data_IF_811738125899
#
_entry.id   IF_811738125899
#
_cell.length_a   1.000
_cell.length_b   1.000
_cell.length_c   1.000
_cell.angle_alpha   90.00
_cell.angle_beta   90.00
_cell.angle_gamma   90.00
#
_symmetry.space_group_name_H-M   'P 1'
#
loop_
_entity.id
_entity.type
_entity.pdbx_description
1 polymer ?
#
# COMPACT_ATOMS: atom_id res chain seq x y z
N UNK A 1 87.73 25.37 11.75
CA UNK A 1 88.09 27.01 11.22
C UNK A 1 86.59 27.29 11.28
N UNK A 2 85.59 28.03 12.38
CA UNK A 2 85.64 28.90 12.55
C UNK A 2 84.12 29.50 11.66
N UNK A 3 83.12 29.43 12.68
CA UNK A 3 81.56 30.17 12.66
C UNK A 3 81.99 32.05 12.58
N UNK A 4 81.08 32.97 12.05
CA UNK A 4 79.80 33.24 12.31
C UNK A 4 79.04 33.60 11.43
N UNK A 5 77.51 33.74 11.17
CA UNK A 5 76.52 34.30 12.93
C UNK A 5 76.38 35.86 12.07
N UNK A 6 75.25 36.37 11.59
CA UNK A 6 74.55 37.72 11.74
C UNK A 6 73.17 37.48 11.15
N UNK A 7 72.22 37.46 11.24
CA UNK A 7 71.30 38.48 11.87
C UNK A 7 71.21 40.31 11.85
N UNK A 8 69.88 40.68 11.56
CA UNK A 8 69.11 40.33 12.38
C UNK A 8 67.32 41.06 11.75
N UNK A 9 66.81 41.15 12.81
CA UNK A 9 65.62 42.37 13.16
C UNK A 9 64.28 41.89 11.61
N UNK A 10 62.94 42.44 12.12
CA UNK A 10 61.53 42.59 13.04
C UNK A 10 60.78 42.04 12.73
N UNK A 11 59.94 41.70 14.03
CA UNK A 11 58.65 42.35 14.04
C UNK A 11 57.94 43.82 14.04
N UNK A 12 56.70 44.41 14.90
CA UNK A 12 55.70 43.75 13.72
C UNK A 12 54.82 45.40 13.00
N UNK A 13 53.52 45.23 12.46
CA UNK A 13 53.19 46.62 12.12
C UNK A 13 51.72 45.71 11.36
N UNK A 14 50.62 45.15 12.42
CA UNK A 14 48.89 45.73 12.00
C UNK A 14 48.85 46.79 10.67
N UNK A 15 48.35 46.95 9.66
CA UNK A 15 47.10 47.36 9.72
C UNK A 15 46.07 47.18 8.45
N UNK A 16 44.90 47.04 8.36
CA UNK A 16 43.95 46.65 7.70
C UNK A 16 43.38 47.45 6.39
N UNK A 17 43.42 46.90 5.55
CA UNK A 17 42.60 47.14 4.14
C UNK A 17 41.74 46.16 3.50
N UNK A 18 40.45 46.92 3.89
CA UNK A 18 39.24 45.94 3.16
C UNK A 18 39.77 45.60 1.74
N UNK A 19 39.20 44.61 1.01
CA UNK A 19 37.78 44.41 0.25
C UNK A 19 37.54 43.24 0.06
N UNK A 20 35.93 42.59 -0.19
CA UNK A 20 35.35 41.60 -1.19
C UNK A 20 36.21 40.47 -1.42
N UNK A 21 36.07 40.00 -1.43
CA UNK A 21 35.35 38.11 -1.87
C UNK A 21 34.19 37.45 -0.77
N UNK A 22 32.97 37.08 -1.98
CA UNK A 22 31.75 36.53 -1.55
C UNK A 22 32.18 34.93 -0.74
N UNK A 23 30.69 35.37 0.03
CA UNK A 23 30.37 33.49 0.92
C UNK A 23 29.33 33.03 -0.56
N UNK A 24 30.13 32.25 -0.80
CA UNK A 24 28.91 31.21 -1.24
C UNK A 24 28.43 30.22 -0.78
N UNK A 25 27.34 30.65 0.38
CA UNK A 25 26.56 29.47 1.36
C UNK A 25 25.22 28.90 -0.05
N UNK A 26 25.78 27.93 0.05
CA UNK A 26 24.96 26.94 -0.74
C UNK A 26 23.75 26.40 0.12
N UNK A 27 22.51 27.12 0.00
CA UNK A 27 21.36 26.51 0.77
C UNK A 27 21.08 25.47 -0.22
N UNK A 28 20.95 24.11 0.29
CA UNK A 28 20.22 22.95 -0.24
C UNK A 28 19.00 23.02 -0.06
N UNK A 29 18.06 23.79 -0.42
CA UNK A 29 16.84 23.30 -0.13
C UNK A 29 16.26 22.22 -0.82
N UNK A 30 16.40 20.55 0.00
CA UNK A 30 16.28 19.16 -0.63
C UNK A 30 14.69 19.46 -0.38
N UNK A 31 14.08 19.71 -1.94
CA UNK A 31 12.79 19.83 -1.82
C UNK A 31 11.97 18.07 -2.03
N UNK A 32 11.55 17.91 -1.20
CA UNK A 32 10.53 16.32 -1.43
C UNK A 32 9.68 16.73 -2.52
N UNK A 33 9.68 16.48 -3.83
CA UNK A 33 8.10 16.66 -4.81
C UNK A 33 7.68 15.10 -4.03
N UNK A 34 6.95 15.28 -2.79
CA UNK A 34 5.81 14.53 -3.13
C UNK A 34 4.87 14.40 -4.62
N UNK A 35 5.52 13.37 -5.42
CA UNK A 35 4.44 13.17 -6.48
C UNK A 35 3.15 12.65 -5.89
N UNK A 36 2.10 12.95 -5.98
CA UNK A 36 1.09 12.79 -5.37
C UNK A 36 0.21 12.61 -6.95
N UNK A 37 0.26 10.92 -7.36
CA UNK A 37 -0.17 10.89 -8.23
C UNK A 37 -1.51 10.61 -7.75
N UNK A 38 -2.38 11.70 -8.24
CA UNK A 38 -3.77 11.95 -8.33
C UNK A 38 -4.84 10.70 -8.79
N UNK A 39 -4.84 9.83 -7.94
CA UNK A 39 -5.76 8.68 -8.59
C UNK A 39 -7.22 9.24 -8.68
N UNK A 40 -7.88 9.18 -9.55
CA UNK A 40 -9.17 10.20 -10.25
C UNK A 40 -10.09 8.99 -8.95
N UNK A 41 -10.37 9.64 -8.31
CA UNK A 41 -11.63 9.54 -7.19
C UNK A 41 -12.44 8.69 -7.53
N UNK A 42 -13.17 7.71 -7.99
CA UNK A 42 -14.02 6.96 -8.18
C UNK A 42 -15.28 7.32 -6.91
N UNK A 43 -16.19 8.26 -7.73
CA UNK A 43 -17.26 8.59 -7.15
C UNK A 43 -18.12 7.31 -6.77
N UNK A 44 -18.73 7.24 -6.35
CA UNK A 44 -19.84 5.90 -6.31
C UNK A 44 -20.88 6.64 -6.99
N UNK A 45 -21.38 5.81 -7.67
CA UNK A 45 -22.58 6.67 -8.74
C UNK A 45 -23.80 6.80 -7.72
N UNK A 46 -23.88 6.41 -6.79
CA UNK A 46 -24.71 6.64 -5.91
C UNK A 46 -24.34 6.34 -4.52
N UNK A 47 -24.98 7.18 -3.68
CA UNK A 47 -24.68 6.66 -2.01
C UNK A 47 -25.69 5.36 -1.38
N UNK A 48 -24.94 4.59 -0.88
CA UNK A 48 -25.19 3.30 -0.30
C UNK A 48 -26.51 3.50 0.04
N UNK A 49 -27.59 3.07 0.24
CA UNK A 49 -29.18 3.15 0.71
C UNK A 49 -29.06 2.79 2.28
N UNK A 50 -27.75 2.03 2.50
CA UNK A 50 -27.81 1.13 3.91
C UNK A 50 -27.13 1.78 4.67
N UNK A 51 -26.24 2.85 4.30
CA UNK A 51 -25.29 3.67 4.98
C UNK A 51 -25.36 4.48 5.81
N UNK A 52 -26.76 4.73 5.25
CA UNK A 52 -27.05 6.05 6.97
C UNK A 52 -28.55 5.40 7.36
N UNK A 53 -29.13 4.37 7.02
CA UNK A 53 -30.24 4.03 7.45
C UNK A 53 -29.94 3.16 8.88
N UNK A 54 -30.18 3.69 9.85
CA UNK A 54 -30.49 2.71 11.39
C UNK A 54 -31.30 1.69 10.93
N UNK A 55 -30.45 0.08 11.67
CA UNK A 55 -30.98 -1.28 11.66
C UNK A 55 -32.22 -1.20 12.17
N UNK A 56 -33.43 -1.80 11.27
CA UNK A 56 -34.77 -2.49 11.56
C UNK A 56 -34.07 -3.28 11.92
N UNK A 57 -34.84 -3.77 13.42
CA UNK A 57 -34.63 -4.62 13.85
C UNK A 57 -36.09 -5.48 14.54
N UNK A 58 -36.53 -6.48 14.24
CA UNK A 58 -37.43 -7.54 13.90
C UNK A 58 -37.57 -8.32 15.26
N UNK A 59 -38.42 -8.36 16.02
CA UNK A 59 -38.60 -9.28 16.93
C UNK A 59 -39.12 -10.41 16.67
N UNK A 60 -38.47 -11.58 16.39
CA UNK A 60 -38.65 -12.79 16.03
C UNK A 60 -39.06 -13.55 17.65
N UNK A 61 -39.11 -13.77 18.48
CA UNK A 61 -39.31 -13.88 19.44
C UNK A 61 -39.08 -13.14 21.37
N UNK A 62 -39.44 -13.49 22.04
CA UNK A 62 -39.11 -12.54 23.67
C UNK A 62 -38.24 -12.20 23.52
N UNK A 63 -36.56 -13.54 23.21
CA UNK A 63 -35.66 -13.14 23.62
C UNK A 63 -35.00 -12.71 23.02
N UNK A 64 -35.66 -12.72 21.33
CA UNK A 64 -34.77 -12.84 19.87
C UNK A 64 -34.84 -11.38 18.95
N UNK A 65 -33.90 -11.14 18.86
CA UNK A 65 -34.13 -9.44 17.79
C UNK A 65 -33.14 -10.62 16.58
N UNK A 66 -33.88 -9.64 15.52
CA UNK A 66 -33.00 -10.30 14.37
C UNK A 66 -33.08 -8.90 13.80
N UNK A 67 -31.64 -8.30 13.12
CA UNK A 67 -31.35 -7.31 12.52
C UNK A 67 -31.66 -8.10 10.85
N UNK A 68 -32.62 -6.83 10.39
CA UNK A 68 -33.00 -7.20 9.06
C UNK A 68 -32.14 -6.16 7.97
N UNK A 69 -30.96 -5.90 7.95
CA UNK A 69 -30.20 -5.50 6.88
C UNK A 69 -29.18 -6.60 6.82
N UNK A 70 -29.09 -6.54 5.20
CA UNK A 70 -28.70 -7.27 4.59
C UNK A 70 -26.92 -7.21 5.05
N UNK A 71 -26.51 -8.73 5.35
CA UNK A 71 -25.07 -8.95 5.74
C UNK A 71 -24.18 -8.29 4.87
N UNK A 72 -22.71 -7.93 5.53
CA UNK A 72 -21.66 -7.01 4.86
C UNK A 72 -21.24 -7.84 3.73
N UNK A 73 -21.36 -9.03 3.98
CA UNK A 73 -20.71 -9.75 2.67
C UNK A 73 -21.50 -9.82 1.08
N UNK A 74 -23.45 -9.78 1.57
CA UNK A 74 -24.43 -9.22 0.90
C UNK A 74 -24.16 -8.13 0.39
N UNK A 75 -23.78 -6.88 0.91
CA UNK A 75 -23.22 -5.70 0.05
C UNK A 75 -22.15 -5.72 -0.69
N UNK A 76 -20.90 -6.08 -0.10
CA UNK A 76 -19.25 -6.30 -0.24
C UNK A 76 -19.24 -7.84 -0.60
N UNK A 77 -19.42 -8.58 -1.44
CA UNK A 77 -18.82 -10.02 -1.41
C UNK A 77 -17.48 -10.36 -1.45
N UNK A 78 -16.62 -9.27 -1.30
CA UNK A 78 -15.18 -9.31 -0.44
C UNK A 78 -15.01 -9.50 0.80
N UNK A 79 -16.13 -9.28 1.59
CA UNK A 79 -15.91 -9.25 2.97
C UNK A 79 -16.83 -10.31 3.26
N UNK A 80 -16.98 -11.53 2.43
CA UNK A 80 -17.36 -12.93 3.03
C UNK A 80 -16.50 -13.61 3.35
N UNK A 81 -16.57 -14.44 4.57
CA UNK A 81 -15.91 -15.16 5.37
C UNK A 81 -15.37 -16.43 4.55
N UNK A 82 -14.23 -16.66 4.17
CA UNK A 82 -13.25 -17.85 3.33
C UNK A 82 -13.03 -19.30 4.32
N UNK A 83 -12.66 -20.07 3.98
CA UNK A 83 -12.11 -20.82 4.65
C UNK A 83 -11.63 -21.70 3.64
N UNK A 84 -10.57 -21.88 3.11
CA UNK A 84 -10.08 -22.55 1.81
C UNK A 84 -8.97 -23.33 1.96
N UNK A 85 -8.23 -24.53 1.41
CA UNK A 85 -7.17 -25.35 0.65
C UNK A 85 -6.88 -25.31 -0.57
N UNK A 86 -6.04 -24.53 -1.35
CA UNK A 86 -5.68 -24.23 -2.51
C UNK A 86 -4.49 -25.74 -2.98
N UNK A 87 -5.42 -26.59 -3.39
CA UNK A 87 -5.04 -27.84 -4.57
C UNK A 87 -3.39 -27.78 -5.20
N UNK A 88 -2.71 -28.47 -5.30
CA UNK A 88 -1.28 -28.54 -5.42
C UNK A 88 -0.96 -28.26 -6.95
N UNK A 89 -2.05 -29.30 -7.52
CA UNK A 89 -2.61 -29.86 -8.75
C UNK A 89 -2.92 -28.43 -9.36
N UNK A 90 -4.07 -27.58 -9.27
CA UNK A 90 -4.34 -26.69 -9.61
C UNK A 90 -3.85 -25.14 -9.45
N UNK A 91 -3.64 -25.14 -8.38
CA UNK A 91 -2.73 -23.59 -8.23
C UNK A 91 -1.16 -23.43 -7.83
N UNK A 92 -0.51 -23.07 -9.13
CA UNK A 92 0.53 -23.30 -9.13
C UNK A 92 1.25 -22.11 -9.03
N UNK A 93 0.40 -20.80 -9.07
CA UNK A 93 0.90 -19.60 -8.87
C UNK A 93 0.09 -18.87 -8.29
N UNK A 94 0.63 -17.67 -8.10
CA UNK A 94 -0.17 -16.36 -6.95
C UNK A 94 -1.34 -15.93 -8.06
N UNK A 95 -1.15 -15.65 -9.12
CA UNK A 95 -2.13 -15.94 -10.06
C UNK A 95 -3.45 -16.44 -10.20
N UNK A 96 -2.64 -18.05 -10.48
CA UNK A 96 -4.05 -19.00 -9.77
C UNK A 96 -4.80 -18.72 -8.42
N UNK A 97 -3.54 -18.67 -7.44
CA UNK A 97 -4.22 -18.40 -6.29
C UNK A 97 -5.34 -17.19 -6.43
N UNK A 98 -5.11 -16.19 -6.88
CA UNK A 98 -6.18 -15.38 -6.89
C UNK A 98 -7.28 -15.84 -7.77
N UNK A 99 -6.84 -16.55 -8.35
CA UNK A 99 -8.34 -16.98 -9.48
C UNK A 99 -9.27 -17.86 -8.86
N UNK A 100 -8.90 -18.68 -7.71
CA UNK A 100 -9.13 -19.79 -7.25
C UNK A 100 -10.11 -19.13 -5.69
N UNK A 101 -9.45 -18.08 -5.19
CA UNK A 101 -9.77 -17.08 -3.83
C UNK A 101 -10.98 -16.48 -4.80
N UNK A 102 -11.07 -15.97 -5.84
CA UNK A 102 -12.19 -15.09 -6.77
C UNK A 102 -13.22 -16.02 -7.28
N UNK A 103 -13.34 -17.08 -6.70
CA UNK A 103 -13.99 -18.61 -7.53
C UNK A 103 -15.52 -18.36 -6.41
N UNK A 104 -16.67 -18.09 -7.23
CA UNK A 104 -17.97 -17.54 -7.07
C UNK A 104 -18.49 -16.04 -6.10
N UNK A 105 -17.47 -15.58 -6.31
CA UNK A 105 -17.02 -14.27 -5.66
C UNK A 105 -17.95 -13.33 -6.81
N UNK A 106 -18.14 -13.59 -7.68
CA UNK A 106 -18.54 -12.49 -8.90
C UNK A 106 -17.48 -11.41 -9.27
N UNK A 107 -16.25 -11.45 -8.71
CA UNK A 107 -14.96 -10.92 -8.57
C UNK A 107 -14.11 -11.32 -9.82
N UNK A 108 -13.56 -10.58 -10.66
CA UNK A 108 -12.24 -11.04 -11.74
C UNK A 108 -11.10 -9.89 -11.21
N UNK A 109 -10.07 -10.51 -12.05
CA UNK A 109 -8.81 -9.88 -11.60
C UNK A 109 -9.26 -8.65 -12.92
N UNK A 110 -8.43 -7.66 -12.72
CA UNK A 110 -8.28 -6.81 -14.04
C UNK A 110 -7.51 -7.24 -14.86
N UNK A 111 -7.93 -7.01 -16.44
CA UNK A 111 -6.69 -6.81 -17.06
C UNK A 111 -5.57 -6.11 -16.72
N UNK A 112 -4.23 -6.97 -16.64
CA UNK A 112 -2.92 -6.56 -16.38
C UNK A 112 -2.36 -5.03 -16.76
N UNK A 113 -2.76 -4.06 -16.14
CA UNK A 113 -2.28 -2.48 -16.54
C UNK A 113 -0.99 -2.38 -16.60
N UNK A 114 -0.19 -3.07 -15.15
CA UNK A 114 1.46 -2.73 -15.01
C UNK A 114 1.78 -4.08 -15.21
N UNK A 115 3.49 -4.21 -15.68
CA UNK A 115 4.26 -5.02 -15.68
C UNK A 115 4.58 -5.72 -14.55
N UNK A 116 4.52 -5.01 -13.08
CA UNK A 116 5.05 -5.47 -11.90
C UNK A 116 3.89 -6.59 -11.38
N UNK A 117 2.40 -6.09 -11.71
CA UNK A 117 1.33 -7.09 -11.43
C UNK A 117 1.23 -8.73 -12.40
N UNK A 118 2.24 -7.85 -13.40
CA UNK A 118 2.26 -9.42 -14.05
C UNK A 118 3.12 -10.15 -13.80
N UNK A 119 4.37 -9.66 -12.95
CA UNK A 119 5.50 -10.12 -12.82
C UNK A 119 5.15 -11.09 -11.76
N UNK A 120 4.10 -10.52 -10.57
CA UNK A 120 4.22 -11.34 -9.05
C UNK A 120 2.64 -12.15 -9.53
N UNK A 121 1.77 -12.34 -10.62
CA UNK A 121 0.87 -13.31 -11.13
C UNK A 121 2.28 -14.90 -11.58
N UNK A 122 2.71 -14.67 -12.19
CA UNK A 122 3.34 -16.05 -12.30
C UNK A 122 4.55 -16.43 -11.18
N UNK A 123 4.34 -15.64 -10.00
CA UNK A 123 5.72 -16.07 -8.93
C UNK A 123 4.75 -17.60 -8.21
N UNK A 124 5.23 -18.44 -7.96
CA UNK A 124 5.39 -19.55 -7.31
C UNK A 124 4.37 -19.43 -6.11
N UNK A 125 3.08 -19.83 -5.32
CA UNK A 125 2.39 -19.42 -4.16
C UNK A 125 3.30 -20.62 -3.22
N UNK A 126 3.47 -19.70 -2.24
CA UNK A 126 4.09 -20.38 -1.14
C UNK A 126 3.13 -21.23 -0.29
N UNK A 127 3.94 -22.68 -0.06
CA UNK A 127 3.26 -23.42 0.43
C UNK A 127 2.11 -23.11 1.76
N UNK A 128 2.40 -22.30 2.66
CA UNK A 128 2.08 -21.72 4.01
C UNK A 128 0.76 -20.69 3.45
N UNK A 129 0.73 -20.26 2.38
CA UNK A 129 -0.29 -19.33 1.59
C UNK A 129 -1.95 -20.39 1.07
N UNK A 130 -1.18 -21.83 1.12
CA UNK A 130 -2.38 -22.49 0.48
C UNK A 130 -3.95 -22.74 1.94
N UNK A 131 -3.32 -22.60 2.60
CA UNK A 131 -4.47 -22.64 3.65
C UNK A 131 -4.59 -21.43 3.90
N UNK A 132 -5.84 -20.99 3.95
CA UNK A 132 -6.29 -19.19 4.07
C UNK A 132 -7.60 -19.61 4.75
N UNK A 133 -8.39 -19.89 6.17
CA UNK A 133 -9.60 -19.64 6.41
C UNK A 133 -9.00 -18.75 8.21
N UNK A 134 -10.23 -19.29 8.49
CA UNK A 134 -11.75 -18.25 8.34
C UNK A 134 -11.25 -16.75 8.22
N UNK A 135 -11.21 -16.26 7.37
CA UNK A 135 -10.84 -14.74 7.20
C UNK A 135 -11.52 -13.81 5.90
N UNK A 136 -11.86 -12.60 5.83
CA UNK A 136 -12.19 -11.95 4.48
C UNK A 136 -11.79 -12.26 3.49
N UNK A 137 -12.84 -12.39 2.65
CA UNK A 137 -11.87 -12.56 1.11
C UNK A 137 -11.23 -11.75 0.84
N UNK A 138 -11.39 -10.14 1.20
CA UNK A 138 -10.68 -9.07 0.83
C UNK A 138 -9.34 -9.49 1.48
N UNK A 139 -8.82 -10.19 3.02
CA UNK A 139 -7.89 -10.18 3.92
C UNK A 139 -6.86 -11.66 3.23
N UNK A 140 -7.92 -12.72 2.62
CA UNK A 140 -7.08 -13.83 1.71
C UNK A 140 -6.61 -13.16 0.38
N UNK A 141 -7.10 -12.27 -0.34
CA UNK A 141 -6.30 -11.68 -1.51
C UNK A 141 -5.05 -10.85 -1.14
N UNK A 142 -4.86 -10.00 -0.06
CA UNK A 142 -3.95 -9.18 0.57
C UNK A 142 -2.84 -10.22 0.93
N UNK A 143 -3.44 -11.24 1.60
CA UNK A 143 -2.21 -12.31 2.28
C UNK A 143 -1.62 -13.16 1.34
N UNK A 144 -2.42 -13.39 -0.08
CA UNK A 144 -1.29 -14.05 -1.37
C UNK A 144 -0.69 -13.06 -1.78
N UNK A 145 -1.52 -12.01 -2.25
CA UNK A 145 -0.32 -10.17 -2.69
C UNK A 145 0.69 -10.60 -1.89
N UNK A 146 0.96 -10.59 -0.87
CA UNK A 146 1.45 -9.81 -0.03
C UNK A 146 1.55 -8.35 0.54
N UNK A 147 2.48 -7.76 1.53
CA UNK A 147 2.26 -6.22 1.78
C UNK A 147 3.03 -5.39 1.15
N UNK A 148 3.83 -5.77 0.28
CA UNK A 148 3.94 -5.07 -1.25
C UNK A 148 2.72 -3.95 -1.80
N UNK A 149 1.69 -4.81 -1.41
CA UNK A 149 0.36 -4.78 -2.48
C UNK A 149 -0.40 -4.22 -1.75
N UNK A 150 -1.69 -3.61 -2.69
CA UNK A 150 -2.56 -2.97 -1.76
C UNK A 150 -3.91 -3.84 -2.96
N UNK A 151 -5.10 -4.04 -2.29
CA UNK A 151 -5.94 -3.95 -3.02
C UNK A 151 -6.84 -3.05 -3.69
N UNK A 152 -7.46 -3.11 -4.89
CA UNK A 152 -8.28 -1.63 -5.40
C UNK A 152 -9.34 -2.50 -5.95
N UNK A 153 -10.44 -2.11 -5.45
CA UNK A 153 -11.76 -2.74 -6.68
C UNK A 153 -11.97 -0.86 -7.21
N UNK A 154 -12.28 -1.71 -8.87
CA UNK A 154 -12.58 -0.63 -9.69
C UNK A 154 -14.26 -0.91 -9.93
N UNK A 155 -14.59 0.08 -9.00
CA UNK A 155 -15.97 -0.03 -8.87
C UNK A 155 -17.10 -0.50 -9.81
N UNK A 156 -17.39 -2.10 -10.54
CA UNK A 156 -18.13 -2.88 -11.20
C UNK A 156 -18.25 -4.00 -10.70
N UNK A 157 -19.17 -4.62 -11.05
CA UNK A 157 -19.62 -6.00 -10.93
C UNK A 157 -19.64 -6.16 -12.39
#
# INVERSE_FOLDING_TARGET
MTRPMRHPRNTPATTTLACLSAAMLVVGCAQQTTSSVSRPAVQPRTNDIYQNRSPEVVRYDRYTLVNTRPADSQRDPLNQMIDITMPQQLVRSVGDGFRYLLLESGYSLCPSSSSMFSELLVRPLPGVQRNIGPVRLSEALQIVAGPAWRLSTTGKK
#
